data_IF_984216449074
#
_entry.id   IF_984216449074
#
_cell.length_a   1.000
_cell.length_b   1.000
_cell.length_c   1.000
_cell.angle_alpha   90.00
_cell.angle_beta   90.00
_cell.angle_gamma   90.00
#
_symmetry.space_group_name_H-M   'P 1'
#
loop_
_entity.id
_entity.type
_entity.pdbx_description
1 polymer ?
#
# COMPACT_ATOMS: atom_id res chain seq x y z
N UNK A 1 13.92 11.62 12.83
CA UNK A 1 13.20 12.21 12.39
C UNK A 1 12.74 13.93 11.83
N UNK A 2 12.51 14.41 13.05
CA UNK A 2 12.61 15.85 13.27
C UNK A 2 13.70 16.39 12.82
N UNK A 3 14.98 15.93 13.02
CA UNK A 3 16.29 16.58 12.56
C UNK A 3 16.64 16.38 11.08
N UNK A 4 16.17 15.10 10.53
CA UNK A 4 15.79 14.79 9.05
C UNK A 4 15.44 15.23 8.35
N UNK A 5 13.97 15.66 8.59
CA UNK A 5 13.01 16.77 7.27
C UNK A 5 13.59 17.71 8.35
N UNK A 6 14.43 18.54 8.82
CA UNK A 6 14.63 19.95 9.21
C UNK A 6 13.31 20.62 9.82
N UNK A 7 12.70 19.96 10.41
CA UNK A 7 11.42 20.22 11.63
C UNK A 7 12.08 20.50 12.27
N UNK A 8 12.06 22.33 13.11
CA UNK A 8 12.18 22.44 14.03
C UNK A 8 11.17 23.18 15.47
N UNK A 9 11.28 22.64 16.69
CA UNK A 9 10.06 23.24 17.60
C UNK A 9 8.81 22.61 17.91
N UNK A 10 8.97 21.40 17.62
CA UNK A 10 7.96 20.43 17.79
C UNK A 10 7.76 20.24 19.23
N UNK A 11 6.85 20.43 20.31
CA UNK A 11 6.25 20.76 21.03
C UNK A 11 7.21 19.10 21.49
N UNK A 12 7.95 19.09 23.01
CA UNK A 12 8.95 17.20 23.28
C UNK A 12 7.75 16.24 23.37
N UNK A 13 6.46 16.70 23.59
CA UNK A 13 5.63 15.21 24.12
C UNK A 13 5.11 15.10 22.36
N UNK A 14 5.09 15.53 21.21
CA UNK A 14 4.79 15.20 19.78
C UNK A 14 5.69 14.44 19.44
N UNK A 15 7.43 15.19 19.57
CA UNK A 15 8.60 14.23 19.42
C UNK A 15 8.72 13.19 20.14
N UNK A 16 7.98 12.87 20.93
CA UNK A 16 8.20 11.56 21.76
C UNK A 16 6.85 10.86 21.28
N UNK A 17 5.89 11.38 20.64
CA UNK A 17 4.69 10.34 20.57
C UNK A 17 5.27 9.79 18.80
N UNK A 18 5.91 10.99 18.08
CA UNK A 18 6.47 10.56 16.60
C UNK A 18 7.30 9.23 16.59
N UNK A 19 8.26 9.27 18.13
CA UNK A 19 9.12 8.46 18.35
C UNK A 19 8.47 6.91 18.30
N UNK A 20 7.88 6.52 19.37
CA UNK A 20 6.57 5.66 18.90
C UNK A 20 5.93 5.00 17.83
N UNK A 21 5.89 6.00 17.09
CA UNK A 21 5.23 5.39 15.37
C UNK A 21 6.35 4.85 15.21
N UNK A 22 7.80 4.30 15.24
CA UNK A 22 8.64 3.74 14.84
C UNK A 22 8.45 2.66 15.05
N UNK A 23 7.63 1.78 16.01
CA UNK A 23 7.21 0.44 16.47
C UNK A 23 6.13 0.13 15.84
N UNK A 24 5.39 0.87 14.74
CA UNK A 24 4.23 0.78 14.50
C UNK A 24 4.03 0.82 13.30
N UNK A 25 3.39 -0.49 12.59
CA UNK A 25 3.20 -0.73 11.05
C UNK A 25 1.73 -0.68 10.90
N UNK A 26 1.26 -0.14 9.66
CA UNK A 26 -0.31 0.23 9.07
C UNK A 26 -0.06 0.03 7.66
N UNK A 27 -1.06 -0.94 7.14
CA UNK A 27 -0.98 -2.08 5.64
C UNK A 27 0.38 -1.99 5.54
N UNK A 28 1.32 -2.91 5.91
CA UNK A 28 2.55 -2.75 5.47
C UNK A 28 3.85 -1.67 5.38
N UNK A 29 3.68 -0.83 6.14
CA UNK A 29 4.50 0.05 6.11
C UNK A 29 4.71 0.63 7.37
N UNK A 30 6.00 1.00 7.86
CA UNK A 30 6.10 1.90 9.02
C UNK A 30 6.06 3.16 9.13
N UNK A 31 5.17 3.47 10.35
CA UNK A 31 4.17 4.88 10.35
C UNK A 31 5.37 5.79 10.35
N UNK A 32 6.45 5.61 10.75
CA UNK A 32 7.62 7.02 11.06
C UNK A 32 7.99 7.06 9.51
N UNK A 33 8.40 5.61 9.10
CA UNK A 33 9.10 5.46 7.85
C UNK A 33 8.51 6.75 6.87
N UNK A 34 6.65 6.57 7.20
CA UNK A 34 6.20 6.99 5.77
C UNK A 34 5.68 8.47 6.12
N UNK A 35 5.80 9.01 7.42
CA UNK A 35 5.54 10.85 8.31
C UNK A 35 7.01 11.13 7.30
N UNK A 36 8.01 10.34 7.67
CA UNK A 36 9.29 11.35 7.26
C UNK A 36 8.83 10.95 5.50
N UNK A 37 8.63 10.14 4.92
CA UNK A 37 8.55 10.69 3.18
C UNK A 37 7.27 11.10 3.10
N UNK A 38 6.42 11.25 4.17
CA UNK A 38 5.29 12.40 3.33
C UNK A 38 5.94 13.96 3.81
N UNK A 39 6.79 13.80 4.71
CA UNK A 39 7.42 15.36 5.28
C UNK A 39 7.81 15.91 4.16
N UNK A 40 9.06 14.96 3.76
CA UNK A 40 10.05 15.34 2.31
C UNK A 40 9.24 15.85 1.02
N UNK A 41 8.09 14.42 0.46
CA UNK A 41 7.41 15.21 -0.46
C UNK A 41 6.51 16.46 0.14
N UNK A 42 6.11 16.60 0.95
CA UNK A 42 5.24 17.81 1.26
C UNK A 42 5.86 19.04 0.78
N UNK A 43 7.07 18.92 1.38
CA UNK A 43 8.34 20.08 1.34
C UNK A 43 8.76 20.03 -0.14
N UNK A 44 9.07 19.19 -0.95
CA UNK A 44 9.38 19.59 -2.61
C UNK A 44 7.91 20.09 -2.99
N UNK A 45 7.12 19.43 -2.93
CA UNK A 45 5.56 20.17 -3.77
C UNK A 45 5.44 21.57 -3.49
N UNK A 46 5.28 21.67 -1.97
CA UNK A 46 5.39 23.14 -1.62
C UNK A 46 6.17 24.06 -2.05
N UNK A 47 7.72 23.74 -2.67
CA UNK A 47 8.59 24.12 -2.93
C UNK A 47 8.18 24.39 -4.61
N UNK A 48 7.61 24.06 -5.36
CA UNK A 48 7.26 23.87 -6.64
C UNK A 48 6.35 24.68 -7.07
N UNK A 49 5.10 24.84 -5.89
CA UNK A 49 3.69 25.55 -6.01
C UNK A 49 4.49 27.09 -5.19
N UNK A 50 5.08 27.21 -4.66
CA UNK A 50 5.49 28.65 -4.01
C UNK A 50 5.12 28.61 -2.78
N UNK A 51 4.79 27.68 -1.75
CA UNK A 51 3.72 27.91 -0.62
C UNK A 51 5.20 27.82 0.57
N UNK A 52 4.54 27.83 1.96
CA UNK A 52 5.69 27.60 2.91
C UNK A 52 6.04 26.20 3.35
N UNK A 53 7.42 25.56 3.02
CA UNK A 53 8.02 24.49 3.22
C UNK A 53 7.91 24.04 3.87
N UNK A 54 8.23 25.08 4.92
CA UNK A 54 8.71 24.35 6.77
C UNK A 54 7.69 23.65 7.29
N UNK A 55 5.98 24.85 6.63
CA UNK A 55 4.79 24.54 7.51
C UNK A 55 4.52 22.93 6.29
N UNK A 56 4.75 23.08 5.32
CA UNK A 56 4.45 21.94 4.67
C UNK A 56 5.10 20.42 4.96
N UNK A 57 6.55 20.66 5.44
CA UNK A 57 7.03 19.34 5.91
C UNK A 57 6.70 19.37 7.42
N UNK A 58 6.22 20.07 8.08
CA UNK A 58 5.37 20.28 9.63
C UNK A 58 4.58 19.28 9.46
N UNK A 59 3.46 19.58 8.77
CA UNK A 59 2.08 18.92 8.27
C UNK A 59 2.22 17.69 8.02
N UNK A 60 3.35 17.43 6.81
CA UNK A 60 3.24 16.09 6.69
C UNK A 60 3.73 14.89 7.44
N UNK A 61 5.04 15.55 8.37
CA UNK A 61 5.67 14.79 9.81
C UNK A 61 4.36 14.45 10.85
N UNK A 62 3.16 15.71 10.91
CA UNK A 62 2.57 15.37 11.65
C UNK A 62 1.28 14.44 11.28
N UNK A 63 1.20 14.24 10.03
CA UNK A 63 -0.44 14.09 9.65
C UNK A 63 -0.74 12.34 10.17
N UNK A 64 -0.61 11.68 10.60
CA UNK A 64 -0.23 10.78 10.90
C UNK A 64 -0.21 10.57 12.64
N UNK A 65 0.19 11.08 13.35
CA UNK A 65 0.27 11.15 14.50
C UNK A 65 -0.32 10.86 15.93
N UNK A 66 -2.04 10.61 15.84
CA UNK A 66 -2.66 9.37 15.98
C UNK A 66 -2.59 8.15 16.31
N UNK A 67 -2.04 7.68 15.10
CA UNK A 67 -1.11 6.35 14.97
C UNK A 67 -0.29 6.20 16.45
N UNK A 68 -0.04 7.07 16.95
CA UNK A 68 1.10 6.63 17.91
C UNK A 68 0.44 6.22 18.76
N UNK A 69 -0.80 6.29 19.49
CA UNK A 69 -1.62 6.26 20.80
C UNK A 69 -3.20 5.39 20.20
N UNK A 70 -3.51 5.41 19.17
CA UNK A 70 -4.67 4.94 18.34
C UNK A 70 -5.09 3.37 19.09
N UNK A 71 -4.11 2.34 19.71
CA UNK A 71 -4.45 1.25 20.71
C UNK A 71 -4.97 1.68 21.91
N UNK A 72 -4.94 2.85 22.28
CA UNK A 72 -4.43 3.12 23.59
C UNK A 72 -5.96 4.26 23.87
N UNK A 73 -6.32 4.78 22.57
CA UNK A 73 -7.47 5.80 22.72
C UNK A 73 -8.60 5.15 21.97
N UNK A 74 -9.76 5.28 22.64
CA UNK A 74 -11.00 5.26 21.54
C UNK A 74 -10.87 6.63 20.44
N UNK A 75 -11.25 6.28 19.31
CA UNK A 75 -11.62 7.05 18.05
C UNK A 75 -10.58 7.07 16.80
N UNK A 76 -11.18 7.70 15.63
CA UNK A 76 -9.93 7.16 14.38
C UNK A 76 -8.94 8.05 14.79
N UNK A 77 -7.28 7.20 14.21
CA UNK A 77 -6.05 8.04 14.29
C UNK A 77 -6.12 9.74 13.79
N UNK A 78 -7.16 10.17 13.03
CA UNK A 78 -7.17 11.43 12.86
C UNK A 78 -7.92 12.67 13.93
N UNK A 79 -8.74 12.03 14.47
CA UNK A 79 -9.16 12.73 15.43
C UNK A 79 -8.31 12.68 16.60
N UNK A 80 -7.67 11.51 17.17
CA UNK A 80 -7.11 11.76 17.89
C UNK A 80 -5.74 12.50 17.52
N UNK A 81 -5.31 12.33 16.42
CA UNK A 81 -4.20 13.43 16.00
C UNK A 81 -4.39 14.84 16.25
N UNK A 82 -5.96 15.23 15.66
CA UNK A 82 -6.21 16.70 16.04
C UNK A 82 -6.08 17.05 17.31
N UNK A 83 -6.97 15.92 18.09
CA UNK A 83 -6.94 16.64 20.00
C UNK A 83 -5.28 17.01 20.30
N UNK A 84 -4.53 16.30 19.28
CA UNK A 84 -3.24 15.75 20.18
C UNK A 84 -2.37 17.40 19.85
N UNK A 85 -3.03 17.45 18.43
CA UNK A 85 -2.20 19.04 17.95
C UNK A 85 -2.62 19.97 18.40
N UNK A 86 -4.32 20.08 19.00
CA UNK A 86 -4.71 21.34 19.53
C UNK A 86 -4.10 21.13 20.74
N UNK A 87 -4.02 20.63 21.53
CA UNK A 87 -3.41 20.12 23.29
C UNK A 87 -1.85 20.79 22.98
N UNK A 88 -0.78 20.31 22.02
CA UNK A 88 0.52 20.92 22.04
C UNK A 88 0.63 21.61 20.91
N UNK A 89 -0.79 23.27 20.77
CA UNK A 89 -0.57 24.28 20.40
C UNK A 89 -0.02 24.45 18.82
N UNK A 90 -0.20 23.55 18.36
CA UNK A 90 0.02 23.13 16.40
C UNK A 90 -0.89 24.26 16.26
N UNK A 91 -0.05 25.00 14.75
CA UNK A 91 -1.41 25.88 14.10
C UNK A 91 -2.60 25.69 14.05
N UNK A 92 -3.49 26.43 13.19
CA UNK A 92 -5.06 25.68 12.66
C UNK A 92 -4.72 25.01 10.92
N UNK A 93 -3.54 25.47 10.70
CA UNK A 93 -2.67 25.15 9.32
C UNK A 93 -2.76 23.60 9.30
N UNK A 94 -1.67 23.44 9.98
CA UNK A 94 -1.39 21.88 10.63
C UNK A 94 -2.39 20.73 10.66
N UNK A 95 -3.37 21.55 11.86
CA UNK A 95 -4.54 20.58 12.75
C UNK A 95 -5.33 20.64 11.15
N UNK A 96 -6.06 21.38 10.27
CA UNK A 96 -6.67 21.00 9.33
C UNK A 96 -6.09 20.38 8.39
N UNK A 97 -4.17 20.21 7.90
CA UNK A 97 -3.84 19.48 7.19
C UNK A 97 -4.01 17.66 7.74
N UNK A 98 -4.21 17.68 9.07
CA UNK A 98 -3.84 16.22 10.15
C UNK A 98 -5.26 16.22 9.59
N UNK A 99 -6.34 16.47 9.83
CA UNK A 99 -7.86 16.60 9.67
C UNK A 99 -8.36 16.22 8.25
N UNK A 100 -8.11 16.39 6.99
CA UNK A 100 -8.32 16.60 5.95
C UNK A 100 -7.91 15.32 4.98
N UNK A 101 -6.27 14.99 5.63
CA UNK A 101 -5.80 14.48 4.86
C UNK A 101 -6.06 12.90 4.02
N UNK A 102 -7.34 12.36 4.77
CA UNK A 102 -7.96 11.16 4.14
C UNK A 102 -9.34 11.59 3.21
N UNK A 103 -9.56 12.84 3.05
CA UNK A 103 -10.43 13.44 2.14
C UNK A 103 -12.01 13.58 3.17
N UNK A 104 -12.21 13.00 4.43
CA UNK A 104 -13.41 13.47 5.08
C UNK A 104 -13.86 14.94 5.23
N UNK A 105 -12.95 15.44 5.45
CA UNK A 105 -12.65 17.15 5.93
C UNK A 105 -12.29 18.00 4.48
N UNK A 106 -13.09 18.80 4.30
CA UNK A 106 -12.38 19.59 2.96
C UNK A 106 -11.30 20.28 3.36
N UNK A 107 -10.25 20.39 2.78
CA UNK A 107 -9.21 20.89 3.15
C UNK A 107 -9.00 22.25 2.46
N UNK A 108 -8.71 23.28 3.81
CA UNK A 108 -8.87 24.52 4.30
C UNK A 108 -7.63 25.87 3.34
N UNK A 109 -6.49 24.87 3.13
CA UNK A 109 -5.06 25.18 2.57
C UNK A 109 -4.53 24.44 1.73
N UNK A 110 -3.92 25.20 1.03
CA UNK A 110 -2.81 24.56 -0.40
C UNK A 110 -2.00 23.81 0.68
N UNK A 111 -1.75 23.36 1.65
CA UNK A 111 -0.80 22.70 2.42
C UNK A 111 -1.61 21.00 2.83
N UNK A 112 -2.78 21.77 2.76
CA UNK A 112 -3.70 20.42 3.55
C UNK A 112 -3.79 19.27 1.78
N UNK A 113 -3.85 20.46 0.96
CA UNK A 113 -3.98 19.42 -0.14
C UNK A 113 -2.50 18.90 -0.65
N UNK A 114 -1.44 19.50 -0.39
CA UNK A 114 -0.04 18.97 -0.39
C UNK A 114 -0.07 17.72 0.51
N UNK A 115 -0.46 17.51 1.74
CA UNK A 115 -0.07 16.58 2.35
C UNK A 115 -0.68 15.63 1.97
N UNK A 116 -2.16 15.47 1.71
CA UNK A 116 -3.05 14.73 0.84
C UNK A 116 -2.43 13.79 -0.19
N UNK A 117 -1.55 14.73 -1.44
CA UNK A 117 -1.21 14.21 -2.43
C UNK A 117 -0.04 13.50 -2.18
N UNK A 118 1.01 13.90 -0.98
CA UNK A 118 2.43 13.91 -0.75
C UNK A 118 1.93 12.03 0.08
N UNK A 119 0.91 12.14 0.95
CA UNK A 119 0.17 10.92 1.89
C UNK A 119 0.03 9.78 0.06
N UNK A 120 -0.85 9.79 -0.46
CA UNK A 120 -1.27 9.28 -1.34
C UNK A 120 -0.16 8.52 -2.39
N UNK A 121 0.87 9.45 -2.70
CA UNK A 121 2.26 9.06 -3.52
C UNK A 121 3.22 8.16 -2.86
N UNK A 122 2.93 8.64 -1.57
CA UNK A 122 3.90 7.79 -0.34
C UNK A 122 3.32 6.08 -0.32
N UNK A 123 2.35 6.56 -0.06
CA UNK A 123 1.26 5.08 0.07
C UNK A 123 1.24 4.31 -0.91
N UNK A 124 1.24 4.51 -2.32
CA UNK A 124 0.81 3.86 -3.81
C UNK A 124 2.22 4.01 -4.25
N UNK A 125 3.51 4.21 -4.00
CA UNK A 125 5.16 4.14 -4.58
C UNK A 125 5.07 2.43 -4.32
N UNK A 126 5.74 2.02 -5.61
CA UNK A 126 6.11 0.16 -5.68
C UNK A 126 6.84 0.03 -4.31
N UNK A 127 6.47 -1.17 -3.88
CA UNK A 127 6.80 -1.06 -2.31
C UNK A 127 7.03 -0.94 -0.54
N UNK A 128 6.16 0.80 -1.20
CA UNK A 128 5.53 1.07 0.33
C UNK A 128 5.06 0.14 1.08
N UNK A 129 4.17 -0.43 0.64
CA UNK A 129 3.39 -1.36 1.62
C UNK A 129 3.82 -3.21 1.33
N UNK A 130 4.86 -3.35 2.65
CA UNK A 130 5.21 -4.91 2.66
C UNK A 130 4.12 -5.69 3.23
N UNK A 131 3.54 -6.55 1.71
CA UNK A 131 2.49 -7.86 2.23
C UNK A 131 3.27 -8.49 3.50
N UNK A 132 2.11 -8.48 4.44
CA UNK A 132 2.36 -9.40 5.49
C UNK A 132 2.75 -11.03 4.53
N UNK A 133 2.76 -12.01 5.79
CA UNK A 133 3.25 -13.26 4.82
C UNK A 133 1.78 -13.95 5.23
N UNK A 134 1.32 -13.95 5.46
CA UNK A 134 -0.36 -14.12 6.03
C UNK A 134 -1.26 -13.58 4.36
N UNK A 135 -1.49 -12.67 4.28
CA UNK A 135 -1.96 -11.47 2.86
C UNK A 135 -1.36 -11.93 1.74
N UNK A 136 0.32 -12.11 1.38
CA UNK A 136 0.59 -13.06 0.55
C UNK A 136 0.22 -14.62 0.16
N UNK A 137 0.16 -14.99 1.57
CA UNK A 137 -0.30 -16.90 1.05
C UNK A 137 -1.74 -16.75 0.80
N UNK A 138 -2.47 -15.58 1.19
CA UNK A 138 -3.97 -15.71 0.83
C UNK A 138 -4.06 -15.38 -0.84
N UNK A 139 -3.29 -14.41 -1.14
CA UNK A 139 -3.07 -14.23 -2.87
C UNK A 139 -2.38 -15.10 -3.38
N UNK A 140 -1.64 -16.00 -3.36
CA UNK A 140 -1.26 -17.07 -4.11
C UNK A 140 -2.35 -18.06 -3.69
N UNK A 141 -3.28 -18.51 -2.88
CA UNK A 141 -4.31 -19.40 -3.01
C UNK A 141 -5.32 -18.75 -3.63
N UNK A 142 -5.88 -17.31 -3.47
CA UNK A 142 -6.68 -16.55 -4.52
C UNK A 142 -6.51 -17.08 -6.26
N UNK A 143 -4.88 -16.93 -6.82
CA UNK A 143 -4.87 -17.19 -8.15
C UNK A 143 -4.71 -18.33 -8.39
N UNK A 144 -4.74 -19.29 -7.45
CA UNK A 144 -4.88 -20.75 -7.46
C UNK A 144 -6.40 -20.94 -7.86
N UNK A 145 -6.99 -21.07 -6.67
CA UNK A 145 -8.51 -20.80 -6.82
C UNK A 145 -9.24 -20.37 -8.13
N UNK A 146 -8.63 -19.26 -8.53
CA UNK A 146 -9.67 -18.52 -9.45
C UNK A 146 -8.90 -19.41 -10.64
N UNK A 147 -8.01 -19.81 -10.59
CA UNK A 147 -7.06 -20.87 -12.45
C UNK A 147 -8.06 -22.31 -12.20
N UNK A 148 -8.07 -22.79 -10.71
CA UNK A 148 -8.79 -24.19 -10.81
C UNK A 148 -9.72 -23.83 -10.94
N UNK A 149 -10.77 -23.24 -11.50
CA UNK A 149 -12.02 -23.01 -11.56
C UNK A 149 -12.91 -23.07 -12.78
N UNK A 150 -11.65 -23.08 -13.73
CA UNK A 150 -11.73 -22.97 -15.21
C UNK A 150 -11.54 -24.62 -15.45
N UNK A 151 -13.08 -25.02 -16.83
CA UNK A 151 -12.96 -25.91 -16.68
C UNK A 151 -12.04 -26.77 -18.14
N UNK A 152 -11.41 -27.73 -17.31
CA UNK A 152 -10.34 -28.28 -18.35
C UNK A 152 -8.50 -27.62 -17.62
N UNK A 153 -8.85 -27.32 -16.67
CA UNK A 153 -7.53 -26.91 -16.04
C UNK A 153 -7.75 -28.14 -15.29
N UNK A 154 -5.94 -29.06 -14.91
CA UNK A 154 -6.17 -30.22 -13.64
C UNK A 154 -5.62 -29.88 -12.31
N UNK A 155 -4.79 -28.53 -12.63
CA UNK A 155 -4.20 -27.62 -11.31
C UNK A 155 -3.27 -26.57 -11.72
N UNK A 156 -3.01 -26.04 -11.04
CA UNK A 156 -2.88 -24.93 -10.80
C UNK A 156 -1.17 -24.62 -10.22
N UNK A 157 -0.49 -23.21 -10.16
CA UNK A 157 0.74 -23.38 -9.34
C UNK A 157 0.88 -22.00 -9.35
N UNK A 158 0.92 -21.31 -8.11
CA UNK A 158 1.48 -19.59 -8.20
C UNK A 158 2.76 -19.64 -7.75
N UNK A 159 3.50 -19.25 -8.71
CA UNK A 159 5.10 -19.16 -8.83
C UNK A 159 5.79 -17.78 -9.09
N UNK A 160 6.96 -17.17 -8.97
CA UNK A 160 7.53 -16.24 -8.87
C UNK A 160 7.19 -15.40 -7.63
N UNK A 161 6.64 -15.57 -6.53
CA UNK A 161 6.40 -14.67 -5.48
C UNK A 161 5.02 -14.24 -6.19
N UNK A 162 4.31 -14.81 -6.60
CA UNK A 162 2.76 -14.62 -6.95
C UNK A 162 2.54 -13.71 -8.52
N UNK A 163 3.72 -14.00 -9.10
CA UNK A 163 4.02 -12.52 -10.28
C UNK A 163 3.56 -13.72 -11.77
N UNK A 164 3.88 -15.33 -11.50
CA UNK A 164 3.43 -15.93 -12.84
C UNK A 164 2.32 -16.88 -12.08
N UNK A 165 1.33 -17.19 -12.27
CA UNK A 165 0.77 -18.88 -12.47
C UNK A 165 0.67 -19.32 -13.56
N UNK A 166 1.03 -20.78 -13.03
CA UNK A 166 1.54 -22.16 -14.10
C UNK A 166 -0.18 -22.49 -13.61
N UNK A 167 -0.59 -23.03 -14.92
CA UNK A 167 -1.75 -23.68 -15.03
C UNK A 167 -1.82 -24.86 -15.90
N UNK A 168 -1.57 -26.43 -15.27
CA UNK A 168 -1.96 -27.33 -16.09
C UNK A 168 -3.29 -28.03 -16.61
N UNK A 169 -3.16 -28.04 -18.25
CA UNK A 169 -4.23 -28.45 -18.48
C UNK A 169 -4.10 -29.71 -18.85
N UNK A 170 -5.78 -30.67 -18.44
CA UNK A 170 -6.29 -31.99 -19.61
C UNK A 170 -6.20 -31.90 -21.18
N UNK A 171 -4.67 -32.87 -21.39
CA UNK A 171 -4.42 -32.47 -23.05
C UNK A 171 -5.66 -33.46 -23.99
N UNK A 172 -6.45 -33.85 -23.53
CA UNK A 172 -7.94 -34.76 -23.99
C UNK A 172 -8.90 -33.46 -24.10
N UNK A 173 -9.03 -32.26 -22.92
CA UNK A 173 -9.68 -31.26 -23.17
C UNK A 173 -9.86 -30.45 -23.83
N UNK A 174 -8.79 -29.17 -23.59
CA UNK A 174 -8.14 -28.33 -23.98
C UNK A 174 -7.09 -28.73 -24.97
N UNK A 175 -7.25 -28.20 -26.37
CA UNK A 175 -6.43 -27.75 -27.63
C UNK A 175 -5.59 -27.09 -27.43
N UNK A 176 -4.39 -26.91 -28.35
CA UNK A 176 -3.38 -26.17 -28.25
C UNK A 176 -3.91 -24.71 -28.69
N UNK A 177 -5.16 -24.29 -29.41
CA UNK A 177 -5.50 -23.15 -30.02
C UNK A 177 -6.87 -22.94 -28.86
N UNK A 178 -7.52 -23.62 -28.01
CA UNK A 178 -8.23 -23.41 -26.55
C UNK A 178 -7.62 -22.63 -25.65
N UNK A 179 -6.39 -22.84 -25.48
CA UNK A 179 -4.94 -22.43 -24.66
C UNK A 179 -4.97 -21.07 -25.15
N UNK A 180 -4.68 -20.42 -25.78
CA UNK A 180 -4.89 -18.73 -26.10
C UNK A 180 -6.33 -18.46 -25.73
N UNK A 181 -7.79 -18.75 -25.64
CA UNK A 181 -8.29 -18.02 -25.32
C UNK A 181 -8.56 -18.24 -23.69
N UNK A 182 -8.27 -19.97 -23.13
CA UNK A 182 -8.05 -19.67 -21.89
C UNK A 182 -7.56 -19.13 -21.11
N UNK A 183 -5.76 -18.51 -21.39
CA UNK A 183 -4.90 -17.51 -20.58
C UNK A 183 -5.92 -16.05 -20.88
N UNK A 184 -6.40 -15.68 -21.79
CA UNK A 184 -7.21 -14.36 -21.93
C UNK A 184 -8.10 -14.54 -20.94
N UNK A 185 -8.89 -15.80 -21.14
CA UNK A 185 -9.90 -15.84 -20.11
C UNK A 185 -9.50 -15.82 -18.48
N UNK A 186 -8.63 -16.36 -17.64
CA UNK A 186 -7.81 -16.65 -16.86
C UNK A 186 -7.58 -15.13 -16.18
N UNK A 187 -6.77 -14.24 -17.53
CA UNK A 187 -6.18 -12.97 -17.29
C UNK A 187 -7.15 -11.61 -17.04
N UNK A 188 -8.34 -12.06 -17.43
CA UNK A 188 -9.64 -11.08 -17.11
C UNK A 188 -10.06 -11.32 -16.13
N UNK A 189 -10.33 -12.80 -15.33
CA UNK A 189 -10.99 -13.03 -14.23
C UNK A 189 -9.57 -12.62 -12.70
N UNK A 190 -8.55 -13.00 -13.59
CA UNK A 190 -7.56 -11.97 -12.57
C UNK A 190 -7.85 -10.74 -11.68
N UNK A 191 -7.79 -10.16 -13.09
CA UNK A 191 -8.02 -8.34 -13.00
C UNK A 191 -9.45 -8.10 -12.54
N UNK A 192 -10.45 -8.72 -12.57
CA UNK A 192 -11.32 -8.57 -12.18
C UNK A 192 -11.91 -8.93 -11.26
N UNK A 193 -11.25 -9.75 -10.33
CA UNK A 193 -11.25 -10.74 -8.71
C UNK A 193 -9.77 -10.44 -8.02
N UNK A 194 -8.77 -9.74 -8.20
CA UNK A 194 -7.88 -9.61 -7.64
C UNK A 194 -7.36 -8.28 -7.85
N UNK A 195 -6.84 -7.36 -6.54
CA UNK A 195 -5.84 -6.59 -6.56
C UNK A 195 -4.70 -6.46 -6.40
N UNK A 196 -3.34 -6.72 -6.95
CA UNK A 196 -2.08 -7.10 -7.48
C UNK A 196 -1.44 -5.80 -7.31
N UNK A 197 -0.55 -6.04 -6.85
CA UNK A 197 0.88 -4.94 -7.59
C UNK A 197 1.88 -5.45 -8.60
N UNK A 198 1.25 -4.38 -9.65
CA UNK A 198 1.99 -5.01 -11.40
C UNK A 198 1.56 -5.91 -12.04
N UNK A 199 2.19 -6.40 -12.73
CA UNK A 199 1.57 -7.53 -14.02
C UNK A 199 1.57 -9.44 -13.04
N UNK A 200 0.87 -10.19 -13.51
CA UNK A 200 0.70 -11.82 -13.68
C UNK A 200 0.75 -11.84 -14.83
N UNK A 201 1.97 -13.04 -14.90
CA UNK A 201 2.05 -13.76 -16.21
C UNK A 201 1.05 -14.93 -15.98
N UNK A 202 0.19 -15.28 -16.78
CA UNK A 202 -0.39 -16.59 -16.93
C UNK A 202 0.23 -17.53 -18.12
N UNK A 203 0.60 -18.97 -17.63
CA UNK A 203 1.08 -19.99 -18.45
C UNK A 203 0.35 -20.84 -18.47
N UNK A 204 -0.05 -21.13 -19.20
CA UNK A 204 -1.04 -22.29 -19.68
C UNK A 204 0.25 -23.25 -20.40
N UNK A 205 -0.23 -24.75 -19.41
CA UNK A 205 0.62 -25.20 -19.81
C UNK A 205 0.03 -27.06 -20.26
N UNK A 206 0.13 -27.07 -21.71
CA UNK A 206 -0.17 -28.61 -21.91
C UNK A 206 1.03 -29.73 -22.12
N UNK A 207 0.57 -30.90 -21.57
CA UNK A 207 2.14 -31.97 -21.43
C UNK A 207 1.29 -33.04 -21.51
N UNK A 208 1.94 -34.00 -22.38
CA UNK A 208 1.81 -35.15 -22.97
C UNK A 208 2.97 -36.06 -22.06
N UNK A 209 3.23 -36.76 -21.64
CA UNK A 209 4.36 -37.71 -21.18
C UNK A 209 4.42 -39.04 -21.38
N UNK A 210 5.50 -39.57 -22.17
CA UNK A 210 5.37 -41.31 -22.23
C UNK A 210 6.27 -41.91 -21.58
N UNK A 211 6.84 -42.69 -20.94
CA UNK A 211 7.76 -43.56 -19.97
C UNK A 211 7.92 -44.64 -20.09
N UNK A 212 9.08 -45.18 -20.42
CA UNK A 212 9.47 -46.82 -20.41
C UNK A 212 10.64 -46.91 -19.67
N UNK A 213 11.41 -47.98 -19.52
CA UNK A 213 12.17 -48.08 -18.09
C UNK A 213 13.37 -49.56 -19.32
N UNK A 214 14.36 -49.03 -19.41
CA UNK A 214 15.48 -49.66 -19.80
C UNK A 214 15.68 -51.27 -18.76
N UNK A 215 15.55 -51.96 -19.25
CA UNK A 215 15.80 -53.04 -17.90
C UNK A 215 17.69 -54.10 -18.59
#
# INVERSE_FOLDING_TARGET
ATLEVGVHGIHPELVRLLGRMKFRTSYGQNALKHSIEVAQLSGLLAAEIGVDVRTAKRAGLLHDIGKSVDHDMEGSHIQIGVDLCRKYKESPIIINAVEAHHGDVEPESLIACIVQAADTISAARPGARRETLEAYSNRLQQLEEITDGFKGVEKSFAIQAGREVRVMVVPEVISDSDMVLLARDISKQIENQMEYPGQIKGSIVRESRAVDYAK
#
